data_IF_155914934138
#
_entry.id   IF_155914934138
#
_cell.length_a   1.000
_cell.length_b   1.000
_cell.length_c   1.000
_cell.angle_alpha   90.00
_cell.angle_beta   90.00
_cell.angle_gamma   90.00
#
_symmetry.space_group_name_H-M   'P 1'
#
loop_
_entity.id
_entity.type
_entity.pdbx_description
1 polymer ?
#
# COMPACT_ATOMS: atom_id res chain seq x y z
N UNK A 1 -15.40 15.28 21.77
CA UNK A 1 -14.93 13.48 21.54
C UNK A 1 -14.90 13.48 20.31
N UNK A 2 -13.80 13.35 20.05
CA UNK A 2 -13.25 13.13 18.03
C UNK A 2 -13.65 12.02 18.28
N UNK A 3 -14.32 11.36 16.96
CA UNK A 3 -15.01 10.02 16.65
C UNK A 3 -13.49 9.17 16.02
N UNK A 4 -13.48 7.94 16.50
CA UNK A 4 -12.52 7.32 16.34
C UNK A 4 -12.20 6.82 15.01
N UNK A 5 -11.01 6.93 14.33
CA UNK A 5 -10.54 7.28 13.03
C UNK A 5 -11.24 6.13 12.03
N UNK A 6 -11.37 6.40 11.42
CA UNK A 6 -11.94 4.91 10.29
C UNK A 6 -10.46 5.23 8.97
N UNK A 7 -9.30 4.67 9.56
CA UNK A 7 -8.42 5.05 8.56
C UNK A 7 -8.28 4.59 7.26
N UNK A 8 -9.01 3.62 6.59
CA UNK A 8 -8.95 3.79 5.02
C UNK A 8 -9.30 5.37 4.35
N UNK A 9 -10.97 5.51 5.12
CA UNK A 9 -11.51 6.95 4.94
C UNK A 9 -10.85 8.23 5.11
N UNK A 10 -9.98 8.38 6.27
CA UNK A 10 -8.78 9.26 6.54
C UNK A 10 -8.27 9.64 5.48
N UNK A 11 -7.31 8.14 4.61
CA UNK A 11 -6.56 8.15 3.35
C UNK A 11 -7.29 8.25 2.33
N UNK A 12 -7.98 7.90 1.95
CA UNK A 12 -8.44 7.97 0.47
C UNK A 12 -8.73 9.36 0.56
N UNK A 13 -9.03 10.20 1.77
CA UNK A 13 -9.61 12.16 2.04
C UNK A 13 -8.42 12.35 1.59
N UNK A 14 -7.44 12.18 2.15
CA UNK A 14 -5.91 12.62 2.17
C UNK A 14 -5.36 12.68 0.50
N UNK A 15 -5.74 11.32 0.32
CA UNK A 15 -5.14 11.40 -1.14
C UNK A 15 -5.69 11.70 -2.21
N UNK A 16 -7.21 12.25 -2.18
CA UNK A 16 -8.01 13.06 -3.23
C UNK A 16 -7.55 14.60 -2.99
N UNK A 17 -6.86 15.11 -1.68
CA UNK A 17 -6.50 16.51 -1.15
C UNK A 17 -5.28 16.36 -2.09
N UNK A 18 -4.30 16.01 -2.46
CA UNK A 18 -3.14 15.62 -2.34
C UNK A 18 -3.19 15.10 -3.81
N UNK A 19 -4.27 15.00 -5.02
CA UNK A 19 -3.93 14.18 -5.78
C UNK A 19 -3.56 15.21 -7.09
N UNK A 20 -3.36 16.80 -6.95
CA UNK A 20 -2.82 17.36 -8.09
C UNK A 20 -1.13 17.26 -8.06
N UNK A 21 -0.82 17.54 -6.50
CA UNK A 21 0.32 17.40 -6.28
C UNK A 21 1.47 16.33 -6.64
N UNK A 22 0.33 14.75 -6.18
CA UNK A 22 0.67 13.53 -6.53
C UNK A 22 1.01 13.15 -7.99
N UNK A 23 0.10 13.92 -8.71
CA UNK A 23 0.22 13.82 -10.26
C UNK A 23 1.80 14.51 -10.47
N UNK A 24 2.24 15.82 -10.09
CA UNK A 24 3.18 16.10 -10.71
C UNK A 24 4.65 15.22 -9.99
N UNK A 25 4.21 14.51 -9.01
CA UNK A 25 5.39 13.91 -8.34
C UNK A 25 5.70 12.74 -8.83
N UNK A 26 4.31 12.08 -9.30
CA UNK A 26 4.31 10.54 -10.49
C UNK A 26 5.42 10.63 -11.97
N UNK A 27 5.23 12.13 -12.30
CA UNK A 27 6.17 12.31 -12.94
C UNK A 27 7.59 12.24 -13.05
N UNK A 28 8.38 12.16 -11.86
CA UNK A 28 9.38 11.95 -11.29
C UNK A 28 10.10 10.79 -11.15
N UNK A 29 11.03 10.11 -11.88
CA UNK A 29 11.99 8.71 -11.80
C UNK A 29 12.64 8.32 -10.16
N UNK A 30 11.63 8.79 -9.50
CA UNK A 30 12.67 8.28 -7.92
C UNK A 30 11.33 7.86 -7.22
N UNK A 31 11.93 6.92 -6.23
CA UNK A 31 11.19 6.43 -4.89
C UNK A 31 10.40 8.04 -4.54
N UNK A 32 8.98 7.56 -4.82
CA UNK A 32 7.70 8.41 -4.06
C UNK A 32 7.52 8.27 -2.88
N UNK A 33 7.45 7.18 -2.43
CA UNK A 33 6.64 6.56 -0.98
C UNK A 33 7.36 7.81 -0.02
N UNK A 34 8.32 7.87 0.69
CA UNK A 34 9.04 8.94 1.47
C UNK A 34 7.60 9.96 1.61
N UNK A 35 7.88 10.95 -0.37
CA UNK A 35 6.76 11.75 -0.32
C UNK A 35 5.35 11.43 0.09
N UNK A 36 4.91 10.44 -0.46
CA UNK A 36 3.66 9.87 -0.32
C UNK A 36 3.34 10.02 1.41
N UNK A 37 4.22 9.13 2.29
CA UNK A 37 4.44 8.85 3.68
C UNK A 37 4.17 10.55 4.46
N UNK A 38 4.90 11.84 4.05
CA UNK A 38 5.00 12.76 4.62
C UNK A 38 4.00 13.04 4.33
N UNK A 39 3.17 13.43 3.38
CA UNK A 39 2.16 14.01 2.81
C UNK A 39 0.75 13.24 4.12
N UNK A 40 0.75 12.09 4.18
CA UNK A 40 -0.16 11.42 4.67
C UNK A 40 -0.12 11.71 6.04
N UNK A 41 1.03 11.94 6.78
CA UNK A 41 1.13 12.49 8.16
C UNK A 41 0.73 13.69 8.30
N UNK A 42 1.34 14.83 7.18
CA UNK A 42 0.80 16.22 7.28
C UNK A 42 -0.23 16.26 6.92
N UNK A 43 -1.72 15.43 6.87
CA UNK A 43 -3.09 15.83 6.03
C UNK A 43 -3.48 15.32 7.62
N UNK A 44 -3.21 14.38 8.37
CA UNK A 44 -3.83 13.57 9.70
C UNK A 44 -3.47 14.90 10.98
N UNK A 45 -2.18 15.61 10.73
CA UNK A 45 -2.00 16.73 11.87
C UNK A 45 -2.63 17.77 11.74
N UNK A 46 -2.95 18.53 9.90
CA UNK A 46 -4.04 19.48 9.27
C UNK A 46 -5.03 19.09 9.95
N UNK A 47 -6.19 17.94 9.60
CA UNK A 47 -7.29 17.90 10.27
C UNK A 47 -7.67 17.08 11.31
N UNK A 48 -6.65 17.51 12.53
CA UNK A 48 -6.62 16.98 13.86
C UNK A 48 -7.15 15.63 14.19
N UNK A 49 -6.69 14.46 13.31
CA UNK A 49 -6.14 13.15 13.13
C UNK A 49 -5.62 12.54 14.20
N UNK A 50 -5.02 11.69 15.00
CA UNK A 50 -3.93 11.24 15.79
C UNK A 50 -2.33 11.27 14.73
N UNK A 51 -1.39 11.63 15.52
CA UNK A 51 -0.56 12.23 14.74
C UNK A 51 0.02 10.69 14.09
N UNK A 52 0.06 10.14 12.88
CA UNK A 52 1.30 9.27 11.91
C UNK A 52 2.62 9.46 12.29
N UNK A 53 3.41 8.80 12.57
CA UNK A 53 4.95 8.63 12.66
C UNK A 53 5.10 7.92 11.19
N UNK A 54 6.69 8.42 10.30
CA UNK A 54 7.22 7.78 9.46
C UNK A 54 8.20 7.41 9.32
N UNK A 55 8.52 5.78 8.93
CA UNK A 55 9.59 5.12 8.82
C UNK A 55 10.31 4.99 9.97
N UNK A 56 9.42 5.08 11.30
CA UNK A 56 10.04 4.27 12.54
C UNK A 56 9.75 2.56 12.82
N UNK A 57 10.03 2.62 14.14
CA UNK A 57 9.96 0.94 15.03
C UNK A 57 8.22 1.40 15.57
N UNK A 58 6.60 0.79 14.91
CA UNK A 58 6.06 0.76 15.74
C UNK A 58 6.22 -0.20 17.00
N UNK A 59 5.70 0.41 17.88
CA UNK A 59 6.13 -0.46 18.84
C UNK A 59 7.44 -0.77 19.29
N UNK A 60 8.39 -0.12 19.01
CA UNK A 60 9.52 -0.42 19.26
C UNK A 60 10.26 -1.45 18.50
N UNK A 61 9.69 -2.24 17.73
CA UNK A 61 10.06 -3.65 17.26
C UNK A 61 9.77 -3.95 15.64
N UNK A 62 9.47 -3.43 15.01
CA UNK A 62 8.89 -3.56 13.80
C UNK A 62 9.00 -2.31 12.98
N UNK A 63 9.85 -2.17 12.10
CA UNK A 63 9.80 -0.84 10.85
C UNK A 63 8.81 -1.11 9.89
N UNK A 64 8.30 0.10 9.66
CA UNK A 64 7.08 -0.05 8.73
C UNK A 64 6.62 1.57 8.65
N UNK A 65 6.25 2.00 6.86
CA UNK A 65 6.15 3.10 6.93
C UNK A 65 5.36 4.24 7.50
N UNK A 66 4.14 3.74 8.22
CA UNK A 66 3.35 4.50 8.76
C UNK A 66 2.68 4.05 10.33
N UNK A 67 3.04 4.66 11.53
CA UNK A 67 1.99 4.51 12.44
C UNK A 67 1.38 5.19 13.27
N UNK A 68 0.50 5.27 14.49
CA UNK A 68 0.06 5.74 15.26
C UNK A 68 0.97 5.56 16.36
N UNK A 69 0.99 6.10 17.30
CA UNK A 69 1.87 5.87 18.66
C UNK A 69 1.01 4.59 19.67
N UNK A 70 0.04 5.20 19.74
CA UNK A 70 -1.28 3.88 20.52
C UNK A 70 -1.07 2.85 19.85
N UNK A 71 -1.09 2.67 18.92
CA UNK A 71 -0.93 1.49 17.72
C UNK A 71 -2.32 1.13 17.24
N UNK A 72 -3.34 2.01 17.62
CA UNK A 72 -4.23 2.04 16.69
C UNK A 72 -3.92 1.51 15.09
N UNK A 73 -2.85 2.19 14.02
CA UNK A 73 -2.63 1.94 13.04
C UNK A 73 -1.33 1.51 12.73
N UNK A 74 -1.26 0.91 11.56
CA UNK A 74 0.07 1.12 11.35
C UNK A 74 0.03 0.40 9.86
N UNK A 75 0.45 1.16 8.67
CA UNK A 75 0.26 1.09 7.38
C UNK A 75 1.46 0.75 6.62
N UNK A 76 1.68 -0.11 5.44
CA UNK A 76 3.03 0.00 4.95
C UNK A 76 2.16 0.21 3.36
N UNK A 77 3.32 1.30 2.40
CA UNK A 77 2.37 2.22 1.76
C UNK A 77 3.68 1.92 0.07
N UNK A 78 2.92 1.54 -0.54
CA UNK A 78 3.95 1.00 -2.13
C UNK A 78 3.38 1.76 -2.90
N UNK A 79 3.96 2.41 -3.76
CA UNK A 79 3.71 3.43 -5.07
C UNK A 79 4.47 2.28 -6.41
N UNK A 80 3.50 1.85 -7.34
CA UNK A 80 3.78 0.82 -8.88
C UNK A 80 3.01 1.35 -9.81
N UNK A 81 3.21 1.09 -10.54
CA UNK A 81 2.83 1.69 -11.97
C UNK A 81 3.23 0.77 -13.13
N UNK A 82 2.52 0.52 -14.24
CA UNK A 82 2.77 0.08 -15.57
C UNK A 82 4.06 -0.73 -15.58
N UNK A 83 4.61 0.18 -15.94
CA UNK A 83 6.46 0.13 -16.20
C UNK A 83 7.10 -0.11 -14.57
N UNK A 84 6.63 -0.35 -13.35
CA UNK A 84 7.50 -1.55 -12.39
C UNK A 84 7.66 -2.53 -12.66
N UNK A 85 9.06 -3.00 -11.62
CA UNK A 85 9.62 -3.88 -12.30
C UNK A 85 8.86 -5.00 -11.40
N UNK A 86 8.75 -6.17 -12.10
CA UNK A 86 8.10 -7.57 -11.70
C UNK A 86 8.29 -7.93 -9.89
N UNK A 87 9.40 -7.74 -9.68
CA UNK A 87 10.67 -7.70 -8.36
C UNK A 87 9.68 -7.12 -7.43
N UNK A 88 9.27 -5.78 -7.69
CA UNK A 88 8.18 -5.35 -6.84
C UNK A 88 7.21 -5.17 -6.05
N UNK A 89 6.40 -6.82 -6.60
CA UNK A 89 5.28 -7.42 -6.39
C UNK A 89 5.55 -8.49 -5.37
N UNK A 90 6.78 -9.48 -5.65
CA UNK A 90 7.16 -10.60 -5.18
C UNK A 90 8.47 -10.52 -5.33
N UNK A 91 9.57 -9.88 -5.13
CA UNK A 91 11.19 -9.72 -5.25
C UNK A 91 11.28 -10.58 -6.30
N UNK A 92 9.97 -11.32 -7.41
CA UNK A 92 10.47 -12.15 -8.61
C UNK A 92 10.47 -11.87 -9.51
N UNK A 93 10.85 -12.50 -10.99
CA UNK A 93 10.32 -12.05 -12.45
C UNK A 93 8.85 -12.19 -12.30
N UNK A 94 8.43 -11.48 -13.46
CA UNK A 94 6.59 -11.47 -13.70
C UNK A 94 5.89 -12.89 -13.92
N UNK A 95 7.07 -14.14 -14.78
CA UNK A 95 6.90 -15.43 -14.66
C UNK A 95 6.39 -16.17 -13.67
N UNK A 96 7.85 -16.26 -12.70
CA UNK A 96 7.24 -16.34 -11.51
C UNK A 96 6.41 -16.04 -10.64
N UNK A 97 6.09 -14.91 -10.48
CA UNK A 97 5.15 -14.37 -9.53
C UNK A 97 4.07 -14.52 -9.98
N UNK A 98 2.79 -14.70 -11.53
CA UNK A 98 1.88 -15.31 -12.16
C UNK A 98 2.00 -16.60 -11.63
N UNK A 99 3.06 -17.32 -11.88
CA UNK A 99 2.98 -19.28 -11.14
C UNK A 99 2.62 -19.11 -9.65
N UNK A 100 2.81 -18.23 -8.86
CA UNK A 100 2.92 -18.04 -7.49
C UNK A 100 1.63 -17.49 -7.44
N UNK A 101 1.25 -16.13 -7.87
CA UNK A 101 -0.77 -16.18 -7.99
C UNK A 101 -2.01 -16.94 -8.16
N UNK A 102 -2.54 -17.00 -7.44
CA UNK A 102 -3.48 -17.62 -7.30
C UNK A 102 -5.05 -16.41 -8.07
N UNK A 103 -5.48 -17.38 -9.17
CA UNK A 103 -6.92 -15.80 -9.60
C UNK A 103 -8.51 -17.06 -8.76
N UNK A 104 -9.51 -16.05 -8.18
CA UNK A 104 -10.34 -16.68 -7.87
C UNK A 104 -11.29 -16.15 -8.65
N UNK A 105 -12.41 -16.45 -8.40
CA UNK A 105 -13.62 -16.87 -9.27
C UNK A 105 -14.43 -15.33 -10.35
N UNK A 106 -13.71 -14.29 -9.23
CA UNK A 106 -14.15 -12.82 -9.21
C UNK A 106 -12.84 -12.39 -10.45
N UNK A 107 -12.02 -13.27 -11.30
CA UNK A 107 -10.75 -12.84 -11.75
C UNK A 107 -9.42 -12.22 -11.10
N UNK A 108 -9.81 -12.34 -9.74
CA UNK A 108 -8.62 -11.36 -8.53
C UNK A 108 -7.78 -12.51 -8.38
N UNK A 109 -6.49 -11.56 -8.40
CA UNK A 109 -5.03 -12.59 -7.67
C UNK A 109 -5.24 -12.31 -6.50
N UNK A 110 -5.09 -13.64 -5.66
CA UNK A 110 -4.20 -13.57 -4.53
C UNK A 110 -2.49 -13.98 -4.56
N UNK A 111 -2.35 -13.78 -3.52
CA UNK A 111 -0.93 -14.69 -2.96
C UNK A 111 -1.59 -15.79 -2.40
N UNK A 112 -1.31 -16.80 -2.75
CA UNK A 112 -1.88 -18.22 -1.75
C UNK A 112 -0.61 -17.81 -0.41
N UNK A 113 -0.32 -18.38 0.72
CA UNK A 113 0.59 -18.04 1.19
C UNK A 113 1.17 -18.70 1.60
N UNK A 114 2.79 -18.17 0.44
CA UNK A 114 3.83 -19.20 0.76
C UNK A 114 4.42 -18.96 1.76
N UNK A 115 5.90 -20.36 2.21
CA UNK A 115 6.07 -20.73 2.71
C UNK A 115 6.84 -19.03 3.60
N UNK A 116 6.81 -19.28 4.88
CA UNK A 116 6.91 -18.29 6.21
C UNK A 116 8.38 -18.04 5.80
N UNK A 117 9.23 -18.73 5.40
CA UNK A 117 10.81 -18.85 5.19
C UNK A 117 11.59 -18.15 4.06
N UNK A 118 10.65 -17.63 3.06
CA UNK A 118 10.78 -17.02 1.61
C UNK A 118 11.03 -15.54 2.14
N UNK A 119 12.83 -15.62 2.21
CA UNK A 119 13.47 -14.00 2.16
C UNK A 119 12.70 -13.34 0.81
N UNK A 120 11.06 -12.49 0.73
CA UNK A 120 11.29 -11.42 0.41
C UNK A 120 11.70 -10.31 0.80
N UNK A 121 12.17 -9.62 -0.30
CA UNK A 121 12.91 -8.09 0.27
C UNK A 121 12.24 -7.08 -0.88
N UNK A 122 11.53 -6.06 -0.36
CA UNK A 122 11.52 -4.96 -0.97
C UNK A 122 10.10 -4.91 -2.08
N UNK A 123 9.03 -5.56 -1.80
CA UNK A 123 8.02 -5.83 -2.75
C UNK A 123 6.93 -5.96 -1.92
N UNK A 124 5.80 -5.72 -2.66
CA UNK A 124 4.11 -5.62 -1.94
C UNK A 124 4.44 -7.23 -1.02
N UNK A 125 4.34 -7.93 -1.96
CA UNK A 125 4.34 -9.08 -0.98
C UNK A 125 5.11 -9.25 0.35
N UNK A 126 6.51 -8.84 0.55
CA UNK A 126 7.09 -8.56 1.88
C UNK A 126 6.61 -7.50 3.13
N UNK A 127 6.12 -6.60 2.38
CA UNK A 127 5.21 -5.90 3.52
C UNK A 127 4.15 -6.03 3.75
N UNK A 128 3.26 -6.99 3.09
CA UNK A 128 1.70 -8.06 3.52
C UNK A 128 2.12 -8.96 4.51
N UNK A 129 3.18 -9.39 4.28
CA UNK A 129 3.94 -10.21 5.67
C UNK A 129 4.21 -9.92 6.47
N UNK A 130 4.77 -8.58 6.75
CA UNK A 130 5.55 -7.93 7.74
C UNK A 130 3.67 -7.35 8.42
N UNK A 131 3.07 -6.72 7.99
CA UNK A 131 2.06 -6.54 8.70
C UNK A 131 1.32 -7.46 9.41
N UNK A 132 1.04 -8.96 8.31
CA UNK A 132 0.66 -9.72 9.25
C UNK A 132 1.20 -10.49 10.43
N UNK A 133 2.68 -10.40 10.57
CA UNK A 133 3.45 -10.67 12.03
C UNK A 133 3.05 -9.40 13.03
N UNK A 134 2.52 -8.38 12.59
CA UNK A 134 2.41 -7.63 13.87
C UNK A 134 1.75 -7.79 14.66
N UNK A 135 1.64 -7.71 16.12
CA UNK A 135 0.85 -8.11 16.61
C UNK A 135 0.63 -6.58 17.73
N UNK A 136 -1.11 -6.54 18.37
CA UNK A 136 -1.02 -5.68 19.04
C UNK A 136 -1.30 -4.09 18.27
N UNK A 137 -1.10 -4.50 16.97
CA UNK A 137 -1.82 -3.36 16.33
C UNK A 137 -3.49 -3.39 15.84
N UNK A 138 -4.37 -2.63 15.95
CA UNK A 138 -5.79 -2.56 15.47
C UNK A 138 -5.69 -2.98 13.88
N UNK A 139 -5.31 -1.83 13.34
CA UNK A 139 -6.23 -1.51 11.67
C UNK A 139 -4.41 -1.62 11.73
N UNK A 140 -4.29 -2.59 10.80
CA UNK A 140 -3.20 -3.04 9.76
C UNK A 140 -3.77 -2.38 8.02
N UNK A 141 -2.76 -1.79 7.73
CA UNK A 141 -3.11 -1.27 6.46
C UNK A 141 -2.30 -1.53 5.58
N UNK A 142 -2.71 -1.98 4.28
CA UNK A 142 -1.59 -1.64 2.90
C UNK A 142 -1.77 -0.72 1.98
N UNK A 143 -1.38 -0.12 1.45
CA UNK A 143 -1.82 0.59 0.84
C UNK A 143 -0.86 1.33 -0.67
N UNK A 144 -1.62 0.78 -1.47
CA UNK A 144 -0.92 0.56 -3.19
C UNK A 144 -1.49 1.53 -3.85
N UNK A 145 -0.38 2.67 -4.07
CA UNK A 145 -0.74 3.96 -4.96
C UNK A 145 -0.50 2.99 -6.53
N UNK A 146 -1.18 2.90 -7.79
CA UNK A 146 -0.63 2.42 -8.57
C UNK A 146 -0.88 3.90 -9.81
N UNK A 147 0.36 4.41 -9.84
CA UNK A 147 0.46 5.54 -11.14
C UNK A 147 0.08 4.69 -12.99
N UNK A 148 -1.02 5.97 -13.18
CA UNK A 148 -1.55 5.63 -14.40
C UNK A 148 -0.40 5.75 -15.81
N UNK A 149 -0.09 4.80 -16.62
CA UNK A 149 0.60 4.86 -17.30
C UNK A 149 -0.23 4.95 -18.86
N UNK A 150 -0.21 6.13 -19.84
CA UNK A 150 -1.77 6.15 -20.71
C UNK A 150 -1.04 5.81 -22.08
N UNK A 151 0.36 4.93 -22.23
CA UNK A 151 0.84 4.43 -23.77
C UNK A 151 0.37 3.21 -23.66
N UNK A 152 0.29 2.15 -22.40
CA UNK A 152 -0.02 1.30 -22.45
C UNK A 152 0.00 0.30 -21.14
N UNK A 153 -1.28 -0.54 -20.99
CA UNK A 153 -1.23 -1.53 -20.01
C UNK A 153 -0.31 -2.50 -20.17
N UNK A 154 0.81 -2.79 -19.08
CA UNK A 154 1.29 -4.15 -19.25
C UNK A 154 0.75 -5.15 -18.14
N UNK A 155 1.52 -6.60 -18.17
CA UNK A 155 1.12 -7.24 -17.69
C UNK A 155 0.79 -7.07 -16.23
N UNK A 156 2.43 -5.85 -15.88
CA UNK A 156 2.19 -5.94 -14.65
C UNK A 156 1.34 -4.80 -14.06
N UNK A 157 1.00 -4.27 -14.53
CA UNK A 157 -0.32 -2.92 -14.73
C UNK A 157 -1.48 -3.93 -14.05
N UNK A 158 -1.88 -4.67 -14.92
CA UNK A 158 -3.21 -5.62 -15.28
C UNK A 158 -3.26 -6.32 -13.96
N UNK A 159 -1.87 -7.15 -13.59
CA UNK A 159 -1.76 -7.67 -12.21
C UNK A 159 -2.21 -6.66 -10.57
N UNK A 160 -1.47 -5.64 -10.84
CA UNK A 160 -1.82 -5.03 -9.54
C UNK A 160 -3.34 -4.30 -9.56
N UNK A 161 -3.84 -4.01 -10.56
CA UNK A 161 -5.28 -3.81 -10.50
C UNK A 161 -6.18 -5.10 -10.28
N UNK A 162 -5.94 -6.21 -10.68
CA UNK A 162 -6.66 -7.39 -9.91
C UNK A 162 -5.94 -8.25 -8.73
N UNK A 163 -5.03 -7.40 -8.12
CA UNK A 163 -4.47 -8.06 -6.79
C UNK A 163 -5.51 -8.13 -5.56
N UNK A 164 -5.63 -8.97 -4.74
CA UNK A 164 -6.39 -8.58 -3.65
C UNK A 164 -5.71 -9.03 -2.62
N UNK A 165 -5.60 -8.63 -1.44
CA UNK A 165 -4.43 -9.07 -0.42
C UNK A 165 -5.28 -9.11 0.91
N UNK A 166 -6.62 -9.01 1.21
CA UNK A 166 -7.73 -9.13 2.10
C UNK A 166 -9.00 -9.01 1.84
N UNK A 167 -9.97 -8.94 2.14
CA UNK A 167 -11.68 -8.71 2.13
C UNK A 167 -12.27 -8.15 2.12
N UNK A 168 -11.66 -7.05 3.34
CA UNK A 168 -11.69 -5.64 3.35
C UNK A 168 -10.87 -4.85 2.61
N UNK A 169 -11.45 -4.08 1.72
CA UNK A 169 -10.68 -3.39 -0.04
C UNK A 169 -11.22 -1.92 0.29
N UNK A 170 -10.86 -0.72 0.05
CA UNK A 170 -11.21 0.51 -0.51
C UNK A 170 -10.69 0.63 -1.98
N UNK A 171 -10.79 1.69 -2.97
CA UNK A 171 -10.20 2.38 -3.71
C UNK A 171 -10.80 3.18 -4.21
N UNK A 172 -9.82 3.88 -4.84
CA UNK A 172 -10.12 5.64 -5.26
C UNK A 172 -9.16 5.83 -6.49
N UNK A 173 -9.84 6.05 -7.77
CA UNK A 173 -9.76 6.51 -8.65
C UNK A 173 -9.34 8.30 -8.78
N UNK A 174 -8.14 8.11 -9.01
CA UNK A 174 -7.88 10.04 -9.30
C UNK A 174 -7.32 10.20 -10.85
N UNK A 175 -6.74 11.19 -11.44
CA UNK A 175 -6.84 11.09 -12.62
C UNK A 175 -5.58 10.48 -13.16
N UNK A 176 -4.32 10.29 -12.61
CA UNK A 176 -3.37 10.19 -12.73
C UNK A 176 -2.72 8.23 -12.23
N UNK A 177 -3.45 8.32 -10.93
CA UNK A 177 -3.22 6.89 -10.08
C UNK A 177 -4.63 6.65 -9.56
N UNK A 178 -4.54 5.17 -9.22
CA UNK A 178 -5.50 4.25 -8.99
C UNK A 178 -4.98 3.58 -7.43
N UNK A 179 -5.60 4.49 -6.04
CA UNK A 179 -5.07 4.29 -4.67
C UNK A 179 -6.14 3.16 -4.60
N UNK A 180 -5.43 2.26 -3.56
CA UNK A 180 -5.96 0.77 -3.04
C UNK A 180 -5.77 0.49 -1.98
N UNK A 181 -6.01 0.23 -0.92
CA UNK A 181 -6.39 -0.03 0.59
C UNK A 181 -6.69 -1.27 1.06
N UNK A 182 -6.40 -1.72 1.58
CA UNK A 182 -6.44 -3.41 2.18
C UNK A 182 -6.47 -3.08 3.54
N UNK A 183 -7.31 -4.10 4.69
CA UNK A 183 -7.16 -4.07 5.88
C UNK A 183 -6.37 -5.61 5.93
N UNK A 184 -5.59 -5.84 6.83
CA UNK A 184 -4.60 -7.13 6.49
C UNK A 184 -4.75 -7.40 8.27
N UNK A 185 -4.88 -8.89 7.93
CA UNK A 185 -5.98 -9.64 8.94
C UNK A 185 -4.18 -10.15 10.01
#
# INVERSE_FOLDING_TARGET
MNATPVWPEVFLTAFKAISERMAQVLELADCREHWIQAELSLYAWQHGYPDIWTGGNAGGRTKVDLYTEDLDMAAEVKCLGDVSFAKCLMGKGMGETLCALREDDDGRFWFPQTDPGEAVLWSVFADLRRLQRMTGVKNKLLILVIAKDFVAETEMGATLRRLRLSHEEWSLELPRATVRIWRIE
#
